data_IF_191455886347
#
_entry.id   IF_191455886347
#
_cell.length_a   1.000
_cell.length_b   1.000
_cell.length_c   1.000
_cell.angle_alpha   90.00
_cell.angle_beta   90.00
_cell.angle_gamma   90.00
#
_symmetry.space_group_name_H-M   'P 1'
#
loop_
_entity.id
_entity.type
_entity.pdbx_description
1 polymer ?
#
# COMPACT_ATOMS: atom_id res chain seq x y z
N UNK A 1 31.64 0.13 70.29
CA UNK A 1 30.95 1.07 69.46
C UNK A 1 31.13 1.15 68.22
N UNK A 2 30.68 0.44 67.69
CA UNK A 2 30.39 0.08 65.90
C UNK A 2 29.61 0.57 65.41
N UNK A 3 30.16 1.72 64.09
CA UNK A 3 29.75 2.34 63.10
C UNK A 3 29.16 1.41 62.09
N UNK A 4 27.90 1.42 61.98
CA UNK A 4 27.13 0.62 60.86
C UNK A 4 27.24 1.26 59.72
N UNK A 5 28.11 1.43 58.64
CA UNK A 5 28.21 1.67 57.60
C UNK A 5 26.85 1.43 56.27
N UNK A 6 26.13 2.72 56.01
CA UNK A 6 25.03 2.31 55.34
C UNK A 6 25.55 1.96 53.92
N UNK A 7 25.10 1.18 53.09
CA UNK A 7 25.68 0.61 51.78
C UNK A 7 24.85 1.47 50.61
N UNK A 8 25.41 1.92 49.87
CA UNK A 8 24.40 2.93 48.81
C UNK A 8 24.42 1.92 47.73
N UNK A 9 23.12 1.82 47.72
CA UNK A 9 21.96 1.00 46.71
C UNK A 9 22.31 0.90 45.34
N UNK A 10 23.22 -0.34 44.79
CA UNK A 10 23.20 -0.75 43.42
C UNK A 10 22.36 -0.88 42.26
N UNK A 11 21.26 0.13 41.96
CA UNK A 11 20.23 0.32 41.44
C UNK A 11 20.84 0.99 40.41
N UNK A 12 20.86 1.21 39.19
CA UNK A 12 21.36 1.93 38.16
C UNK A 12 20.53 3.16 37.80
N UNK A 13 20.61 3.98 37.82
CA UNK A 13 20.26 5.08 37.39
C UNK A 13 18.95 4.95 36.79
N UNK A 14 17.25 5.05 36.44
CA UNK A 14 16.18 4.58 35.99
C UNK A 14 16.93 5.91 34.81
N UNK A 15 17.03 5.11 33.30
CA UNK A 15 17.53 5.99 32.36
C UNK A 15 16.03 6.54 32.02
N UNK A 16 15.68 8.12 32.18
CA UNK A 16 15.33 8.82 31.48
C UNK A 16 15.68 8.75 30.37
N UNK A 17 14.05 7.72 29.34
CA UNK A 17 14.56 8.34 28.32
C UNK A 17 14.21 9.41 27.86
N UNK A 18 15.35 9.79 26.77
CA UNK A 18 15.33 10.96 25.82
C UNK A 18 14.35 10.91 25.22
N UNK A 19 13.14 11.88 25.33
CA UNK A 19 12.36 12.60 24.37
C UNK A 19 12.77 12.62 22.79
N UNK A 20 13.85 12.67 22.76
CA UNK A 20 14.68 13.07 21.53
C UNK A 20 14.80 12.07 20.36
N UNK A 21 13.46 11.05 20.45
CA UNK A 21 13.30 10.45 19.38
C UNK A 21 11.93 10.24 18.82
N UNK A 22 11.26 11.45 19.57
CA UNK A 22 10.14 12.23 18.68
C UNK A 22 10.97 12.47 17.26
N UNK A 23 10.59 11.96 16.73
CA UNK A 23 11.05 11.79 14.85
C UNK A 23 10.15 12.96 14.51
N UNK A 24 10.28 14.37 13.10
CA UNK A 24 9.48 14.57 13.57
C UNK A 24 8.88 13.64 12.12
N UNK A 25 6.70 13.96 12.49
CA UNK A 25 6.24 13.61 11.25
C UNK A 25 6.48 13.30 10.08
N UNK A 26 7.51 14.91 9.50
CA UNK A 26 7.81 15.26 8.33
C UNK A 26 8.82 14.07 7.76
N UNK A 27 9.86 13.81 8.88
CA UNK A 27 10.82 12.64 8.71
C UNK A 27 10.41 11.26 8.24
N UNK A 28 9.21 11.27 8.97
CA UNK A 28 8.78 9.91 8.71
C UNK A 28 8.29 9.21 7.72
N UNK A 29 7.60 10.88 7.13
CA UNK A 29 6.79 11.09 5.80
C UNK A 29 7.59 10.40 4.87
N UNK A 30 9.06 11.33 4.78
CA UNK A 30 9.91 11.55 3.75
C UNK A 30 10.62 10.05 3.75
N UNK A 31 10.68 9.58 5.11
CA UNK A 31 11.30 8.09 4.67
C UNK A 31 10.25 6.65 3.65
N UNK A 32 9.05 7.01 4.47
CA UNK A 32 7.89 6.37 3.72
C UNK A 32 7.97 6.39 1.98
N UNK A 33 7.57 7.73 1.73
CA UNK A 33 7.78 8.28 0.14
C UNK A 33 9.45 7.53 -0.23
N UNK A 34 10.30 7.87 0.36
CA UNK A 34 11.48 6.87 0.07
C UNK A 34 12.19 5.88 -0.16
N UNK A 35 10.75 4.76 0.84
CA UNK A 35 11.10 3.40 0.69
C UNK A 35 10.27 2.88 0.13
N UNK A 36 8.97 3.82 -0.64
CA UNK A 36 7.98 3.57 -1.31
C UNK A 36 8.69 3.61 -2.88
N UNK A 37 9.34 4.44 -2.75
CA UNK A 37 10.03 5.19 -3.89
C UNK A 37 11.21 3.81 -4.58
N UNK A 38 11.52 3.58 -3.51
CA UNK A 38 12.99 2.06 -3.85
C UNK A 38 11.94 1.00 -3.88
N UNK A 39 10.64 0.33 -4.12
CA UNK A 39 10.14 -0.39 -3.66
C UNK A 39 9.47 -0.27 -5.37
N UNK A 40 9.09 0.88 -5.62
CA UNK A 40 8.46 1.47 -7.39
C UNK A 40 9.66 1.13 -8.19
N UNK A 41 10.76 1.44 -8.15
CA UNK A 41 11.81 1.39 -8.92
C UNK A 41 12.61 -0.25 -8.83
N UNK A 42 11.89 -1.28 -7.08
CA UNK A 42 12.59 -2.72 -7.63
C UNK A 42 11.59 -3.06 -8.30
N UNK A 43 10.20 -3.09 -7.99
CA UNK A 43 9.19 -3.64 -8.37
C UNK A 43 8.98 -3.50 -9.93
N UNK A 44 9.17 -2.00 -10.35
CA UNK A 44 9.29 -1.78 -12.23
C UNK A 44 10.86 -2.68 -12.50
N UNK A 45 11.50 -3.11 -11.86
CA UNK A 45 12.86 -3.29 -12.47
C UNK A 45 12.67 -4.83 -12.27
N UNK A 46 12.13 -5.69 -11.71
CA UNK A 46 11.90 -7.03 -11.74
C UNK A 46 10.69 -6.82 -12.34
N UNK A 47 9.70 -6.42 -12.49
CA UNK A 47 8.62 -6.77 -13.32
C UNK A 47 9.27 -6.48 -14.76
N UNK A 48 9.99 -6.23 -15.35
CA UNK A 48 10.74 -5.97 -16.65
C UNK A 48 11.72 -6.88 -17.35
N UNK A 49 11.86 -8.19 -16.01
CA UNK A 49 12.62 -9.19 -16.09
C UNK A 49 12.56 -10.56 -16.56
N UNK A 50 11.08 -10.63 -16.75
CA UNK A 50 10.06 -11.77 -16.39
C UNK A 50 8.75 -11.66 -17.20
N UNK A 51 8.69 -12.58 -18.52
CA UNK A 51 7.28 -12.83 -18.72
C UNK A 51 6.72 -11.72 -19.95
N UNK A 52 5.95 -12.41 -20.67
CA UNK A 52 5.12 -11.76 -22.16
C UNK A 52 3.93 -11.19 -21.55
N UNK A 53 4.57 -9.37 -20.88
CA UNK A 53 3.02 -8.72 -20.14
C UNK A 53 2.00 -8.83 -21.48
N UNK A 54 0.84 -9.04 -21.03
CA UNK A 54 -0.04 -8.91 -22.27
C UNK A 54 -1.00 -7.54 -21.58
N UNK A 55 -1.09 -6.65 -22.24
CA UNK A 55 -1.55 -5.72 -22.08
C UNK A 55 -3.42 -6.08 -22.02
N UNK A 56 -3.85 -5.84 -20.75
CA UNK A 56 -5.13 -6.19 -21.27
C UNK A 56 -6.46 -4.24 -20.37
N UNK A 57 -7.22 -4.63 -20.52
CA UNK A 57 -8.28 -3.08 -20.68
C UNK A 57 -9.05 -3.91 -19.32
N UNK A 58 -8.94 -2.75 -18.44
CA UNK A 58 -9.52 -3.07 -17.29
C UNK A 58 -10.17 -1.32 -16.45
N UNK A 59 -11.67 -2.20 -16.02
CA UNK A 59 -12.35 -1.06 -15.07
C UNK A 59 -11.79 -0.45 -14.38
N UNK A 60 -11.54 0.91 -14.06
CA UNK A 60 -11.47 1.53 -12.88
C UNK A 60 -12.65 2.66 -12.76
N UNK A 61 -12.93 2.88 -11.43
CA UNK A 61 -13.76 3.95 -10.97
C UNK A 61 -13.00 5.30 -11.35
N UNK A 62 -13.72 6.58 -12.33
CA UNK A 62 -13.34 7.57 -12.59
C UNK A 62 -12.86 8.67 -11.59
N UNK A 63 -12.86 8.25 -10.30
CA UNK A 63 -12.51 9.33 -9.41
C UNK A 63 -11.21 8.35 -8.74
N UNK A 64 -10.74 6.82 -9.10
CA UNK A 64 -9.76 6.24 -9.21
C UNK A 64 -8.48 6.62 -9.98
N UNK A 65 -9.01 7.13 -11.37
CA UNK A 65 -7.88 7.36 -12.30
C UNK A 65 -7.38 8.56 -12.12
N UNK A 66 -7.91 9.99 -11.10
CA UNK A 66 -7.89 10.58 -10.42
C UNK A 66 -6.56 10.91 -10.08
N UNK A 67 -6.99 9.86 -8.71
CA UNK A 67 -6.52 9.51 -7.80
C UNK A 67 -4.80 8.63 -8.05
N UNK A 68 -4.91 8.18 -9.58
CA UNK A 68 -4.33 7.71 -10.20
C UNK A 68 -3.13 8.90 -10.94
N UNK A 69 -3.53 9.51 -11.10
CA UNK A 69 -3.48 10.70 -12.08
C UNK A 69 -2.06 11.54 -10.80
N UNK A 70 -2.61 11.82 -9.63
CA UNK A 70 -2.16 12.25 -8.67
C UNK A 70 -0.87 11.27 -7.98
N UNK A 71 -1.18 10.33 -7.75
CA UNK A 71 0.02 9.51 -7.33
C UNK A 71 0.62 9.39 -8.57
N UNK A 72 1.00 9.43 -9.86
CA UNK A 72 1.96 9.59 -10.63
C UNK A 72 2.76 11.11 -10.36
N UNK A 73 2.25 11.75 -10.39
CA UNK A 73 2.80 13.54 -10.07
C UNK A 73 3.25 13.08 -8.99
N UNK A 74 2.77 12.92 -8.27
CA UNK A 74 3.63 12.62 -6.37
C UNK A 74 5.00 11.36 -6.70
N UNK A 75 4.57 10.77 -7.29
CA UNK A 75 5.61 9.70 -6.88
C UNK A 75 6.63 9.42 -8.21
N UNK A 76 6.46 10.37 -9.38
CA UNK A 76 7.06 10.28 -10.78
C UNK A 76 7.30 8.94 -11.27
N UNK A 77 5.93 8.43 -11.14
CA UNK A 77 6.05 6.60 -11.50
C UNK A 77 5.41 6.39 -12.39
N UNK A 78 5.84 5.41 -13.81
CA UNK A 78 4.97 5.11 -14.85
C UNK A 78 3.58 4.45 -14.28
N UNK A 79 2.03 4.68 -15.03
CA UNK A 79 1.13 4.36 -14.62
C UNK A 79 1.13 2.54 -14.81
N UNK A 80 1.50 1.95 -15.09
CA UNK A 80 1.67 0.45 -15.19
C UNK A 80 2.27 0.36 -13.89
N UNK A 81 3.90 0.54 -13.26
CA UNK A 81 4.07 0.68 -12.29
C UNK A 81 3.52 0.50 -10.98
N UNK A 82 2.24 1.80 -10.76
CA UNK A 82 1.30 2.15 -9.99
C UNK A 82 0.16 1.31 -9.93
N UNK A 83 -0.06 1.01 -11.01
CA UNK A 83 -1.11 -0.46 -11.13
C UNK A 83 -0.94 -1.62 -10.91
N UNK A 84 0.24 -2.39 -11.05
CA UNK A 84 0.78 -3.14 -10.59
C UNK A 84 0.80 -3.03 -9.05
N UNK A 85 1.12 -2.06 -8.75
CA UNK A 85 1.48 -2.52 -7.06
C UNK A 85 -0.01 -1.99 -6.12
N UNK A 86 -0.70 -1.36 -6.84
CA UNK A 86 -2.36 -1.05 -6.48
C UNK A 86 -2.97 -2.43 -6.69
N UNK A 87 -2.42 -3.31 -7.34
CA UNK A 87 -2.95 -4.41 -7.17
C UNK A 87 -2.23 -5.67 -6.58
N UNK A 88 -0.86 -5.37 -6.24
CA UNK A 88 -0.69 -6.94 -5.63
C UNK A 88 -0.77 -5.83 -3.93
N UNK A 89 -1.18 -4.80 -4.14
CA UNK A 89 -1.38 -4.36 -2.25
C UNK A 89 -2.39 -4.73 -1.88
N UNK A 90 -3.75 -4.51 -2.53
CA UNK A 90 -5.13 -4.81 -2.11
C UNK A 90 -4.70 -6.41 -1.89
N UNK A 91 -4.22 -7.04 -3.06
CA UNK A 91 -4.58 -8.33 -3.18
C UNK A 91 -3.88 -8.82 -1.57
N UNK A 92 -2.87 -8.51 -1.32
CA UNK A 92 -1.88 -8.69 0.09
C UNK A 92 -2.85 -8.25 1.15
N UNK A 93 -2.92 -6.77 1.43
CA UNK A 93 -4.13 -6.83 2.56
C UNK A 93 -5.52 -7.53 2.74
N UNK A 94 -5.83 -7.93 1.26
CA UNK A 94 -6.98 -8.72 1.75
C UNK A 94 -6.84 -10.15 2.38
N UNK A 95 -5.44 -10.40 1.68
CA UNK A 95 -4.82 -11.88 2.31
C UNK A 95 -5.10 -11.98 3.56
N UNK A 96 -4.15 -10.51 4.41
CA UNK A 96 -3.71 -10.12 5.41
C UNK A 96 -4.92 -10.22 6.47
N UNK A 97 -5.71 -9.44 6.16
CA UNK A 97 -6.75 -8.97 6.68
C UNK A 97 -8.27 -9.96 6.57
N UNK A 98 -7.91 -10.91 6.06
CA UNK A 98 -8.92 -12.36 5.70
C UNK A 98 -10.35 -11.61 5.39
N UNK A 99 -10.44 -10.79 4.46
CA UNK A 99 -11.09 -10.15 3.53
C UNK A 99 -11.81 -11.07 2.01
N UNK A 100 -12.37 -11.11 2.12
CA UNK A 100 -13.20 -12.22 0.97
C UNK A 100 -13.23 -10.75 -0.12
N UNK A 101 -12.88 -11.27 -1.18
CA UNK A 101 -12.96 -10.77 -2.37
C UNK A 101 -14.98 -9.92 -2.33
N UNK A 102 -15.42 -10.84 -2.30
CA UNK A 102 -16.71 -10.29 -2.49
C UNK A 102 -17.15 -9.22 -1.88
N UNK A 103 -16.75 -9.38 -0.49
CA UNK A 103 -16.79 -7.78 0.27
C UNK A 103 -16.44 -7.08 -0.24
N UNK A 104 -15.41 -6.63 -0.60
CA UNK A 104 -14.30 -5.74 -1.61
C UNK A 104 -15.17 -5.24 -2.65
N UNK A 105 -15.67 -6.29 -3.30
CA UNK A 105 -16.48 -6.08 -4.54
C UNK A 105 -18.08 -5.31 -4.27
N UNK A 106 -18.52 -5.49 -3.12
CA UNK A 106 -19.66 -4.55 -2.39
C UNK A 106 -19.09 -2.77 -2.27
N UNK A 107 -18.21 -3.43 -1.54
CA UNK A 107 -17.35 -1.96 -1.04
C UNK A 107 -17.11 -1.27 -2.48
N UNK A 108 -16.59 -1.48 -3.22
CA UNK A 108 -16.32 -0.76 -4.29
C UNK A 108 -17.76 -0.36 -5.32
N UNK A 109 -18.62 -1.23 -5.14
CA UNK A 109 -19.34 -1.08 -6.25
C UNK A 109 -20.36 0.13 -5.33
N UNK A 110 -20.59 0.35 -4.29
CA UNK A 110 -21.05 1.40 -3.70
C UNK A 110 -20.38 2.50 -3.61
N UNK A 111 -19.16 2.99 -3.99
CA UNK A 111 -18.05 3.88 -4.27
C UNK A 111 -18.13 4.41 -5.88
N UNK A 112 -18.14 3.27 -6.55
CA UNK A 112 -18.02 3.08 -7.97
C UNK A 112 -18.90 4.04 -9.00
N UNK A 113 -19.05 4.92 -9.11
CA UNK A 113 -20.06 5.17 -9.54
C UNK A 113 -20.68 5.60 -11.33
N UNK A 114 -19.01 5.50 -11.59
CA UNK A 114 -18.64 5.98 -13.19
C UNK A 114 -17.50 5.30 -13.31
N UNK A 115 -17.36 4.27 -14.29
CA UNK A 115 -16.35 3.59 -14.86
C UNK A 115 -15.53 4.26 -16.25
N UNK A 116 -13.92 3.70 -16.16
CA UNK A 116 -13.42 4.26 -17.42
C UNK A 116 -12.47 2.83 -17.50
N UNK A 117 -11.68 2.64 -18.44
CA UNK A 117 -10.78 1.80 -19.05
C UNK A 117 -9.18 2.34 -18.77
N UNK A 118 -8.34 1.79 -18.41
CA UNK A 118 -7.24 1.54 -18.07
C UNK A 118 -6.22 0.91 -18.98
N UNK A 119 -5.36 0.42 -19.85
CA UNK A 119 -4.51 -0.35 -19.93
C UNK A 119 -3.63 -0.90 -18.73
N UNK A 120 -3.78 -2.24 -18.17
CA UNK A 120 -3.23 -3.32 -17.01
C UNK A 120 -2.88 -3.93 -17.80
N UNK A 121 -1.24 -3.66 -17.75
CA UNK A 121 0.17 -5.00 -17.76
C UNK A 121 0.64 -5.84 -16.41
N UNK A 122 0.46 -6.75 -16.73
CA UNK A 122 0.80 -7.99 -15.32
C UNK A 122 1.49 -8.97 -15.85
N UNK A 123 2.15 -9.38 -15.14
CA UNK A 123 3.10 -10.58 -15.17
C UNK A 123 2.20 -11.35 -14.63
N UNK A 124 2.36 -12.51 -16.03
CA UNK A 124 1.64 -13.95 -15.77
C UNK A 124 1.68 -14.62 -14.27
N UNK A 125 2.88 -14.99 -14.13
CA UNK A 125 2.88 -16.14 -12.67
C UNK A 125 2.16 -14.76 -11.36
N UNK A 126 1.92 -13.42 -11.82
CA UNK A 126 0.90 -13.10 -10.69
C UNK A 126 -0.60 -13.21 -11.11
N UNK A 127 -0.59 -13.58 -12.42
CA UNK A 127 -2.21 -13.57 -12.66
C UNK A 127 -2.42 -15.02 -12.24
N UNK A 128 -1.76 -15.99 -12.60
CA UNK A 128 -1.57 -17.42 -11.94
C UNK A 128 -2.71 -17.68 -10.11
N UNK A 129 -2.00 -16.25 -9.53
CA UNK A 129 -2.69 -15.97 -8.59
C UNK A 129 -4.06 -15.38 -8.23
N UNK A 130 -4.14 -15.64 -9.28
CA UNK A 130 -5.58 -14.72 -9.33
C UNK A 130 -6.69 -16.03 -10.04
N UNK A 131 -6.11 -16.41 -10.85
CA UNK A 131 -7.01 -17.10 -11.74
C UNK A 131 -7.61 -18.97 -10.84
N UNK A 132 -6.96 -18.66 -9.46
CA UNK A 132 -7.46 -20.07 -8.79
C UNK A 132 -8.84 -18.88 -7.91
N UNK A 133 -8.70 -17.58 -8.05
CA UNK A 133 -10.16 -16.93 -7.23
C UNK A 133 -11.54 -17.29 -8.21
N UNK A 134 -11.51 -18.25 -8.74
CA UNK A 134 -12.67 -18.18 -10.06
C UNK A 134 -13.87 -16.59 -9.69
N UNK A 135 -13.33 -15.71 -10.02
CA UNK A 135 -13.80 -14.07 -9.57
C UNK A 135 -14.06 -13.56 -10.79
N UNK A 136 -14.53 -13.39 -11.83
CA UNK A 136 -14.66 -13.26 -13.05
C UNK A 136 -14.14 -11.20 -13.04
N UNK A 137 -14.59 -10.64 -11.92
CA UNK A 137 -14.36 -8.88 -11.73
C UNK A 137 -12.69 -8.96 -10.90
N UNK A 138 -12.27 -9.97 -10.31
CA UNK A 138 -10.83 -9.77 -9.65
C UNK A 138 -9.58 -8.31 -9.91
N UNK A 139 -9.68 -8.15 -11.07
CA UNK A 139 -8.88 -7.05 -11.36
C UNK A 139 -9.55 -6.28 -10.97
N UNK A 140 -10.58 -6.06 -11.62
CA UNK A 140 -11.35 -4.67 -11.23
C UNK A 140 -11.38 -4.27 -9.82
N UNK A 141 -11.68 -5.03 -8.58
CA UNK A 141 -12.00 -4.94 -6.94
C UNK A 141 -10.43 -5.07 -6.90
N UNK A 142 -9.41 -5.19 -7.62
CA UNK A 142 -8.36 -5.26 -5.98
C UNK A 142 -7.67 -3.95 -7.11
N UNK A 143 -8.16 -3.42 -8.34
CA UNK A 143 -7.14 -1.87 -8.65
C UNK A 143 -8.23 -1.03 -8.58
N UNK A 144 -9.06 -0.94 -7.93
CA UNK A 144 -10.09 -0.25 -7.53
C UNK A 144 -9.59 -0.01 -5.92
N UNK A 145 -9.70 -1.27 -5.01
CA UNK A 145 -9.32 -1.10 -4.27
C UNK A 145 -7.76 -0.51 -3.54
N UNK A 146 -6.67 -1.12 -4.64
CA UNK A 146 -5.59 -0.83 -4.39
C UNK A 146 -5.05 0.64 -4.57
N UNK A 147 -5.67 1.26 -6.06
CA UNK A 147 -5.80 2.68 -5.97
C UNK A 147 -6.10 3.48 -4.92
N UNK A 148 -7.39 3.03 -4.05
CA UNK A 148 -7.39 3.96 -2.88
C UNK A 148 -6.60 3.71 -1.93
N UNK A 149 -6.32 2.35 -1.36
CA UNK A 149 -5.22 1.93 -0.28
C UNK A 149 -4.17 3.32 -0.96
N UNK A 150 -3.20 2.81 -1.84
CA UNK A 150 -2.45 3.49 -2.00
C UNK A 150 -2.81 5.14 -1.71
N UNK A 151 -3.74 5.83 -2.55
CA UNK A 151 -3.83 7.05 -2.10
C UNK A 151 -4.11 7.33 -0.76
N UNK A 152 -4.90 6.83 -0.06
CA UNK A 152 -5.20 7.01 1.53
C UNK A 152 -3.73 7.39 2.30
N UNK A 153 -2.79 6.28 2.15
CA UNK A 153 -1.35 6.35 2.25
C UNK A 153 -0.45 7.14 1.83
N UNK A 154 -0.61 7.42 0.96
CA UNK A 154 0.82 8.07 0.27
C UNK A 154 0.14 9.86 0.44
N UNK A 155 -0.60 9.81 -0.20
CA UNK A 155 -1.42 11.28 -0.20
C UNK A 155 -2.22 11.76 0.97
N UNK A 156 -3.10 11.22 1.32
CA UNK A 156 -4.32 11.59 2.09
C UNK A 156 -3.47 11.36 4.00
N UNK A 157 -2.88 10.42 3.90
CA UNK A 157 -1.77 10.31 5.15
C UNK A 157 -2.46 10.96 6.73
N UNK A 158 -3.35 9.98 7.01
CA UNK A 158 -3.89 10.09 8.14
C UNK A 158 -5.60 9.25 8.09
N UNK A 159 -6.15 9.48 6.70
CA UNK A 159 -7.47 8.94 6.67
C UNK A 159 -7.74 7.27 6.15
N UNK A 160 -8.33 6.40 7.09
CA UNK A 160 -8.29 5.50 6.83
C UNK A 160 -9.56 5.32 4.72
N UNK A 161 -8.70 4.55 4.23
CA UNK A 161 -9.45 3.65 3.20
C UNK A 161 -10.66 3.46 3.45
N UNK A 162 -11.62 4.57 2.59
CA UNK A 162 -13.01 3.94 2.90
C UNK A 162 -13.39 2.36 2.38
N UNK A 163 -12.20 1.66 1.84
CA UNK A 163 -12.78 0.29 1.70
C UNK A 163 -12.72 -0.57 2.59
N UNK A 164 -11.82 0.02 3.32
CA UNK A 164 -11.63 -1.14 4.75
C UNK A 164 -11.91 -0.29 6.18
N UNK A 165 -12.96 0.32 5.69
CA UNK A 165 -13.75 0.62 7.40
C UNK A 165 -14.83 0.42 6.49
#
# INVERSE_FOLDING_TARGET
MAQIQQQPSSLPPRKQRDPSLARSKEELLQRQEEYIGEMVKSAARESLREGTMRPISVRIGREGKIKLHELQDRLRAEQKILLNMAFAYAYHEAKRNQVSVHFLRTKIEAIVNDEENVLFEIDESTLDILFDSRIQDAQFIYLNAGIDLLYSRLVKLNTASAIWD
#
